data_IF_593462032915
#
_entry.id   IF_593462032915
#
_cell.length_a   1.000
_cell.length_b   1.000
_cell.length_c   1.000
_cell.angle_alpha   90.00
_cell.angle_beta   90.00
_cell.angle_gamma   90.00
#
_symmetry.space_group_name_H-M   'P 1'
#
loop_
_entity.id
_entity.type
_entity.pdbx_description
1 polymer ?
#
# COMPACT_ATOMS: atom_id res chain seq x y z
N UNK A 1 31.47 46.64 21.98
CA UNK A 1 31.06 45.35 21.66
C UNK A 1 29.79 45.26 21.96
N UNK A 2 28.68 44.99 20.53
CA UNK A 2 27.56 45.11 20.86
C UNK A 2 26.92 43.34 21.75
N UNK A 3 26.65 43.35 22.67
CA UNK A 3 25.63 41.96 22.69
C UNK A 3 24.06 42.18 22.63
N UNK A 4 23.80 41.29 21.93
CA UNK A 4 22.69 41.28 21.17
C UNK A 4 21.94 39.84 21.88
N UNK A 5 20.62 40.24 22.64
CA UNK A 5 19.74 39.23 23.22
C UNK A 5 18.84 38.43 22.23
N UNK A 6 18.90 36.80 22.43
CA UNK A 6 18.20 36.20 21.41
C UNK A 6 17.32 35.38 22.65
N UNK A 7 16.15 36.03 21.82
CA UNK A 7 15.01 35.54 22.81
C UNK A 7 14.61 34.37 21.64
N UNK A 8 14.42 32.67 21.37
CA UNK A 8 14.27 31.56 20.32
C UNK A 8 12.46 31.33 21.15
N UNK A 9 11.33 32.10 20.10
CA UNK A 9 9.87 31.73 20.04
C UNK A 9 10.06 29.76 18.99
N UNK A 10 9.64 29.26 19.49
CA UNK A 10 9.62 28.17 18.77
C UNK A 10 8.31 28.54 17.60
N UNK A 11 9.47 28.31 15.98
CA UNK A 11 8.75 28.53 14.98
C UNK A 11 7.83 27.60 14.40
N UNK A 12 6.64 27.57 14.93
CA UNK A 12 5.36 26.68 14.05
C UNK A 12 5.77 26.29 12.36
N UNK A 13 6.46 25.06 12.24
CA UNK A 13 6.72 24.36 11.13
C UNK A 13 5.28 24.19 10.32
N UNK A 14 5.15 24.90 9.89
CA UNK A 14 3.92 25.07 8.40
C UNK A 14 3.98 23.63 7.53
N UNK A 15 3.91 23.14 7.96
CA UNK A 15 4.21 21.56 6.34
C UNK A 15 3.25 21.90 5.66
N UNK A 16 3.41 23.08 4.38
CA UNK A 16 2.96 23.48 3.12
C UNK A 16 3.23 22.05 2.20
N UNK A 17 2.96 20.82 2.53
CA UNK A 17 2.78 19.69 1.13
C UNK A 17 2.15 19.33 0.23
N UNK A 18 3.33 20.44 -0.82
CA UNK A 18 3.17 20.48 -2.07
C UNK A 18 3.65 19.72 -2.74
N UNK A 19 3.03 18.00 -2.54
CA UNK A 19 3.78 17.26 -4.03
C UNK A 19 3.99 17.53 -4.94
N UNK A 20 4.99 18.13 -5.50
CA UNK A 20 5.15 18.85 -6.91
C UNK A 20 5.80 17.17 -7.88
N UNK A 21 4.55 16.11 -8.00
CA UNK A 21 5.27 15.02 -9.00
C UNK A 21 5.66 15.65 -10.09
N UNK A 22 6.68 15.94 -10.60
CA UNK A 22 7.27 16.35 -11.60
C UNK A 22 8.03 15.32 -12.24
N UNK A 23 7.33 14.75 -13.33
CA UNK A 23 7.35 13.51 -13.86
C UNK A 23 8.34 14.53 -15.38
N UNK A 24 9.11 14.75 -15.74
CA UNK A 24 9.81 15.47 -16.61
C UNK A 24 9.93 14.29 -17.87
N UNK A 25 8.79 13.85 -18.88
CA UNK A 25 8.92 12.78 -20.08
C UNK A 25 9.59 13.22 -21.19
N UNK A 26 10.84 12.83 -21.74
CA UNK A 26 11.92 13.62 -22.81
C UNK A 26 10.77 12.74 -23.41
N UNK A 27 10.74 12.22 -25.03
CA UNK A 27 10.46 11.88 -25.89
C UNK A 27 11.54 12.18 -26.96
N UNK A 28 12.54 11.64 -27.29
CA UNK A 28 13.33 11.44 -28.29
C UNK A 28 12.88 10.94 -29.53
N UNK A 29 12.88 11.23 -30.54
CA UNK A 29 11.96 11.38 -32.13
C UNK A 29 13.36 10.34 -32.51
N UNK A 30 13.11 8.84 -32.45
CA UNK A 30 14.50 8.28 -33.13
C UNK A 30 13.35 7.58 -33.83
N UNK A 31 13.87 7.51 -35.40
CA UNK A 31 12.95 7.10 -36.60
C UNK A 31 13.06 5.65 -36.35
N UNK A 32 12.87 4.55 -35.71
CA UNK A 32 12.42 3.47 -35.73
C UNK A 32 12.05 3.43 -34.08
N UNK A 33 10.96 2.34 -33.98
CA UNK A 33 9.66 2.14 -33.74
C UNK A 33 9.84 1.53 -32.00
N UNK A 34 11.04 1.73 -31.40
CA UNK A 34 11.53 1.50 -30.20
C UNK A 34 11.23 3.12 -29.41
N UNK A 35 10.18 3.30 -28.79
CA UNK A 35 9.84 4.11 -27.58
C UNK A 35 10.81 3.80 -26.00
N UNK A 36 11.51 3.88 -25.81
CA UNK A 36 12.21 3.54 -24.29
C UNK A 36 11.62 4.85 -23.30
N UNK A 37 11.44 4.77 -22.22
CA UNK A 37 10.95 5.94 -21.80
C UNK A 37 12.03 5.47 -20.14
N UNK A 38 12.62 6.30 -20.58
CA UNK A 38 14.02 6.70 -19.49
C UNK A 38 12.87 7.23 -18.00
N UNK A 39 12.86 7.14 -16.65
CA UNK A 39 12.48 7.64 -15.63
C UNK A 39 13.74 7.73 -14.64
N UNK A 40 14.16 8.64 -14.22
CA UNK A 40 15.23 8.71 -12.92
C UNK A 40 14.35 8.99 -12.18
N UNK A 41 14.55 7.97 -10.72
CA UNK A 41 14.29 8.32 -9.30
C UNK A 41 14.83 9.38 -8.80
N UNK A 42 14.37 10.01 -8.35
CA UNK A 42 14.69 11.03 -7.08
C UNK A 42 13.63 11.07 -6.42
N UNK A 43 13.31 10.35 -5.00
CA UNK A 43 12.64 9.88 -3.78
C UNK A 43 13.71 10.33 -2.75
N UNK A 44 13.49 11.22 -1.91
CA UNK A 44 14.34 11.70 -0.50
C UNK A 44 13.70 11.90 0.43
N UNK A 45 13.31 10.81 1.57
CA UNK A 45 11.94 10.78 2.31
C UNK A 45 12.58 11.77 3.83
N UNK A 46 11.29 12.52 3.84
CA UNK A 46 12.03 13.18 5.28
C UNK A 46 12.06 11.84 6.76
N UNK A 47 12.27 12.51 7.67
CA UNK A 47 12.27 11.78 9.14
C UNK A 47 11.20 11.21 9.78
N UNK A 48 9.88 11.52 9.15
CA UNK A 48 8.15 11.01 9.73
C UNK A 48 8.04 9.80 8.62
N UNK A 49 8.73 9.99 7.28
CA UNK A 49 8.46 8.71 6.60
C UNK A 49 9.30 8.05 6.59
N UNK A 50 9.98 7.81 7.81
CA UNK A 50 10.74 6.60 7.95
C UNK A 50 10.12 5.32 8.78
N UNK A 51 9.58 5.48 9.46
CA UNK A 51 8.25 4.48 9.94
C UNK A 51 6.95 3.69 9.51
N UNK A 52 6.44 4.94 8.65
CA UNK A 52 5.66 4.81 7.78
C UNK A 52 5.85 3.88 6.24
N UNK A 53 7.41 4.13 5.86
CA UNK A 53 8.58 3.53 4.84
C UNK A 53 8.84 2.20 5.35
N UNK A 54 9.46 2.49 6.51
CA UNK A 54 9.67 0.81 7.12
C UNK A 54 8.20 0.04 7.34
N UNK A 55 7.24 0.19 7.69
CA UNK A 55 6.14 -0.88 7.19
C UNK A 55 5.60 -1.14 6.45
N UNK A 56 5.98 -0.49 4.82
CA UNK A 56 5.50 -0.30 3.24
C UNK A 56 6.86 -0.91 2.94
N UNK A 57 7.87 -0.72 3.58
CA UNK A 57 9.11 -1.14 2.63
C UNK A 57 9.19 -3.39 3.86
N UNK A 58 8.56 -3.24 4.76
CA UNK A 58 8.76 -4.65 5.38
C UNK A 58 7.81 -5.19 4.62
N UNK A 59 6.97 -4.87 4.19
CA UNK A 59 5.93 -5.92 2.74
C UNK A 59 6.62 -5.67 1.52
N UNK A 60 7.57 -4.78 1.36
CA UNK A 60 8.47 -5.11 -0.06
C UNK A 60 9.62 -5.79 0.19
N UNK A 61 9.78 -6.32 1.55
CA UNK A 61 11.15 -7.33 1.94
C UNK A 61 11.23 -8.66 2.32
N UNK A 62 9.88 -8.32 3.78
CA UNK A 62 9.17 -9.29 4.15
C UNK A 62 8.46 -10.30 3.47
N UNK A 63 8.37 -11.90 3.18
CA UNK A 63 7.83 -13.28 2.71
C UNK A 63 6.42 -12.89 2.26
N UNK A 64 6.07 -13.17 0.85
CA UNK A 64 6.65 -14.33 0.35
C UNK A 64 5.78 -15.54 0.48
N UNK A 65 4.70 -15.13 1.81
CA UNK A 65 3.85 -16.11 2.01
C UNK A 65 2.74 -16.29 2.30
N UNK A 66 1.52 -15.56 0.88
CA UNK A 66 0.48 -15.66 1.14
C UNK A 66 0.15 -15.96 -0.74
N UNK A 67 1.49 -16.59 -1.33
CA UNK A 67 1.24 -17.14 -2.68
C UNK A 67 0.01 -17.62 -3.42
N UNK A 68 -1.46 -16.55 -3.31
CA UNK A 68 -1.85 -16.68 -4.60
C UNK A 68 -1.26 -17.46 -5.68
N UNK A 69 -1.31 -18.83 -6.10
CA UNK A 69 -0.64 -19.70 -7.09
C UNK A 69 -0.93 -19.02 -8.64
N UNK A 70 -1.03 -17.16 -8.67
CA UNK A 70 -0.39 -17.38 -9.83
C UNK A 70 0.33 -15.77 -10.48
N UNK A 71 1.19 -15.75 -9.59
CA UNK A 71 2.09 -15.15 -9.88
C UNK A 71 3.19 -14.53 -10.79
N UNK A 72 2.61 -15.88 -11.92
CA UNK A 72 3.13 -15.18 -13.21
C UNK A 72 2.16 -14.30 -14.23
N UNK A 73 0.80 -13.83 -13.67
CA UNK A 73 -0.22 -13.23 -14.48
C UNK A 73 -0.13 -11.88 -13.41
N UNK A 74 0.82 -11.38 -13.05
CA UNK A 74 0.48 -9.97 -12.22
C UNK A 74 0.53 -9.13 -13.02
N UNK A 75 -0.35 -8.26 -13.46
CA UNK A 75 -0.82 -7.12 -14.20
C UNK A 75 0.47 -6.34 -13.31
N UNK A 76 0.81 -5.06 -14.52
CA UNK A 76 2.30 -4.46 -14.00
C UNK A 76 1.52 -2.94 -13.97
N UNK A 77 2.30 -2.67 -12.66
CA UNK A 77 1.69 -1.38 -11.84
C UNK A 77 1.20 0.04 -12.82
N UNK A 78 2.22 0.03 -14.40
CA UNK A 78 1.84 1.07 -15.09
C UNK A 78 0.68 0.80 -16.12
N UNK A 79 -0.03 -0.56 -15.90
CA UNK A 79 -1.16 -0.33 -16.53
C UNK A 79 -2.20 0.36 -15.89
N UNK A 80 -3.01 1.15 -16.62
CA UNK A 80 -4.24 1.45 -16.67
C UNK A 80 -4.92 1.04 -15.25
N UNK A 81 -5.05 2.12 -13.81
CA UNK A 81 -6.34 0.93 -12.76
C UNK A 81 -5.28 0.55 -11.99
N UNK A 82 -3.97 -0.33 -12.50
CA UNK A 82 -3.91 -1.50 -11.69
C UNK A 82 -2.74 -0.59 -10.30
N UNK A 83 -2.49 0.71 -10.38
CA UNK A 83 -2.22 1.37 -8.92
C UNK A 83 -3.07 1.12 -7.84
N UNK A 84 -4.52 0.68 -7.84
CA UNK A 84 -5.20 0.26 -7.13
C UNK A 84 -5.14 -0.49 -6.18
N UNK A 85 -3.66 -1.94 -6.00
CA UNK A 85 -2.88 -2.58 -5.19
C UNK A 85 -2.75 -1.43 -3.99
N UNK A 86 -1.88 -0.24 -4.30
CA UNK A 86 -1.64 0.81 -3.82
C UNK A 86 -2.36 1.46 -2.83
N UNK A 87 -3.46 1.92 -3.46
CA UNK A 87 -4.37 2.66 -3.06
C UNK A 87 -4.89 1.58 -1.28
N UNK A 88 -5.38 0.57 -1.96
CA UNK A 88 -5.55 -0.68 -0.65
C UNK A 88 -4.51 -0.96 0.15
N UNK A 89 -3.40 -0.69 -0.08
CA UNK A 89 -2.84 -0.46 1.16
C UNK A 89 -2.96 0.20 2.17
N UNK A 90 -4.07 1.69 2.19
CA UNK A 90 -3.95 2.38 3.22
C UNK A 90 -5.11 1.70 3.80
N UNK A 91 -5.73 1.20 3.61
CA UNK A 91 -6.96 0.59 4.06
C UNK A 91 -6.53 -0.21 5.12
N UNK A 92 -5.69 -1.13 4.52
CA UNK A 92 -4.82 -2.33 4.90
C UNK A 92 -3.96 -1.86 5.97
N UNK A 93 -2.94 -0.52 6.16
CA UNK A 93 -2.49 -0.18 6.99
C UNK A 93 -3.31 0.27 8.64
N UNK A 94 -4.31 1.35 8.46
CA UNK A 94 -5.29 1.28 9.14
C UNK A 94 -5.79 -0.49 10.26
N UNK A 95 -6.12 -0.76 9.07
CA UNK A 95 -6.85 -2.17 9.98
C UNK A 95 -5.29 -2.40 11.07
N UNK A 96 -3.82 -3.04 10.14
CA UNK A 96 -2.89 -3.42 10.67
C UNK A 96 -2.50 -2.39 12.15
N UNK A 97 -2.92 -1.23 12.03
CA UNK A 97 -2.71 -0.77 13.39
C UNK A 97 -4.13 -1.66 15.14
N UNK A 98 -4.99 -1.90 14.23
CA UNK A 98 -5.98 -2.12 15.37
C UNK A 98 -5.41 -3.70 15.15
N UNK A 99 -4.76 -4.10 14.77
CA UNK A 99 -4.33 -5.97 14.97
C UNK A 99 -3.07 -5.72 15.54
N UNK A 100 -2.31 -4.54 15.76
CA UNK A 100 -0.86 -4.28 16.91
C UNK A 100 -1.41 -4.13 18.11
N UNK A 101 -2.52 -3.11 17.91
CA UNK A 101 -3.70 -3.08 19.29
C UNK A 101 -3.80 -3.93 19.91
N UNK A 102 -4.74 -4.80 19.33
CA UNK A 102 -4.74 -6.18 19.78
C UNK A 102 -3.60 -6.86 20.45
N UNK A 103 -3.01 -7.36 19.59
CA UNK A 103 -1.96 -7.97 19.98
C UNK A 103 -0.59 -7.42 20.91
N UNK A 104 -1.00 -6.36 21.58
CA UNK A 104 -0.45 -5.55 22.70
C UNK A 104 -1.31 -5.93 23.90
N UNK A 105 -2.55 -5.90 23.92
CA UNK A 105 -3.69 -6.04 24.63
C UNK A 105 -3.54 -7.46 25.44
N UNK A 106 -3.12 -8.55 24.41
CA UNK A 106 -3.59 -9.90 24.88
C UNK A 106 -2.40 -9.71 25.52
N UNK A 107 -0.89 -9.28 25.20
CA UNK A 107 -0.05 -9.42 26.21
C UNK A 107 0.70 -8.30 27.24
N UNK A 108 0.02 -7.24 27.08
CA UNK A 108 -0.50 -6.51 28.45
C UNK A 108 -1.42 -7.73 29.75
N UNK A 109 -2.36 -8.46 29.15
CA UNK A 109 -3.31 -9.10 29.86
C UNK A 109 -2.18 -10.19 30.62
N UNK A 110 -1.38 -11.20 29.76
CA UNK A 110 0.02 -11.90 30.29
C UNK A 110 0.70 -11.46 30.87
N UNK A 111 1.16 -10.41 31.10
CA UNK A 111 1.81 -9.09 32.34
C UNK A 111 0.85 -9.64 33.98
N UNK A 112 -0.41 -8.95 33.14
CA UNK A 112 -1.28 -8.29 34.52
C UNK A 112 -1.51 -9.77 35.09
N UNK A 113 -1.78 -11.12 34.13
CA UNK A 113 -2.46 -12.52 34.81
C UNK A 113 -1.10 -12.53 35.78
N UNK A 114 0.06 -13.02 34.94
CA UNK A 114 1.25 -13.46 36.02
C UNK A 114 1.84 -12.52 37.32
N UNK A 115 1.74 -11.28 37.27
CA UNK A 115 1.66 -10.09 38.48
C UNK A 115 0.65 -10.62 39.24
N UNK A 116 -0.60 -10.60 39.10
CA UNK A 116 -1.98 -10.82 39.88
C UNK A 116 -1.85 -12.40 40.83
N UNK A 117 -1.20 -13.14 40.20
CA UNK A 117 -0.73 -14.66 40.96
C UNK A 117 0.11 -14.70 41.59
N UNK A 118 1.43 -14.09 41.11
CA UNK A 118 2.17 -13.41 42.29
C UNK A 118 2.22 -12.83 43.54
N UNK A 119 1.35 -12.28 43.31
CA UNK A 119 0.90 -11.45 44.13
C UNK A 119 -0.52 -12.02 45.29
N UNK A 120 -1.05 -12.71 44.63
CA UNK A 120 -1.94 -14.13 45.48
C UNK A 120 -1.08 -15.16 46.16
N UNK A 121 -0.09 -15.31 45.59
CA UNK A 121 0.81 -15.93 45.81
C UNK A 121 1.61 -15.63 47.45
N UNK A 122 2.13 -14.42 46.83
CA UNK A 122 3.23 -14.04 48.17
C UNK A 122 1.90 -13.45 49.44
N UNK A 123 0.75 -13.57 49.23
CA UNK A 123 -0.17 -12.67 50.28
C UNK A 123 -0.40 -14.21 51.20
N UNK A 124 -0.87 -15.08 50.12
CA UNK A 124 -1.42 -16.43 51.07
C UNK A 124 0.06 -16.88 51.95
N UNK A 125 1.20 -17.06 51.42
CA UNK A 125 2.19 -17.73 52.31
C UNK A 125 2.66 -16.27 53.07
N UNK A 126 2.88 -15.32 53.03
CA UNK A 126 2.71 -14.40 54.31
C UNK A 126 1.92 -14.43 55.59
N UNK A 127 0.27 -14.55 55.36
CA UNK A 127 -0.60 -14.35 55.86
C UNK A 127 -0.50 -16.13 56.45
N UNK A 128 0.10 -17.07 55.92
CA UNK A 128 0.12 -18.50 56.79
C UNK A 128 1.84 -18.24 57.60
N UNK A 129 2.62 -17.53 57.04
CA UNK A 129 3.89 -16.81 58.24
C UNK A 129 3.30 -16.52 59.10
N UNK A 130 2.56 -15.39 59.09
CA UNK A 130 2.21 -14.79 60.37
C UNK A 130 1.28 -15.36 60.71
N UNK A 131 0.65 -16.64 60.61
CA UNK A 131 -0.18 -17.07 61.97
C UNK A 131 0.79 -17.85 62.70
N UNK A 132 2.37 -17.43 63.08
CA UNK A 132 2.88 -17.76 64.12
C UNK A 132 4.13 -19.63 64.17
N UNK A 133 3.53 -20.48 63.45
CA UNK A 133 4.08 -21.56 62.96
C UNK A 133 5.47 -22.31 63.19
N UNK A 134 5.97 -21.25 62.42
CA UNK A 134 7.31 -20.98 62.08
C UNK A 134 8.15 -19.60 62.84
N UNK A 135 9.18 -19.38 63.19
CA UNK A 135 9.74 -18.55 63.98
C UNK A 135 11.05 -18.16 64.16
N UNK A 136 11.49 -17.11 64.64
CA UNK A 136 12.66 -16.57 64.55
C UNK A 136 13.46 -16.50 63.11
N UNK A 137 14.63 -16.74 62.97
CA UNK A 137 15.38 -16.96 61.67
C UNK A 137 14.97 -18.35 60.77
N UNK A 138 14.78 -18.82 60.92
CA UNK A 138 13.90 -19.97 59.57
C UNK A 138 12.75 -19.28 59.26
N UNK A 139 12.02 -18.09 59.67
CA UNK A 139 10.89 -17.73 58.99
C UNK A 139 11.41 -16.62 57.66
N UNK A 140 13.17 -16.25 57.90
CA UNK A 140 13.39 -15.06 57.55
C UNK A 140 13.59 -14.96 55.90
N UNK A 141 13.96 -16.56 55.50
CA UNK A 141 14.19 -16.81 54.23
C UNK A 141 12.90 -16.81 53.53
N UNK A 142 11.95 -17.89 54.08
CA UNK A 142 10.49 -17.73 53.45
C UNK A 142 9.83 -16.14 53.16
N UNK A 143 10.30 -15.29 53.97
CA UNK A 143 9.36 -13.89 53.66
C UNK A 143 10.24 -13.09 52.70
N UNK A 144 11.72 -13.82 52.73
CA UNK A 144 12.59 -12.60 51.61
C UNK A 144 11.98 -13.39 50.28
N UNK A 145 11.71 -14.62 50.00
CA UNK A 145 11.16 -15.12 49.35
C UNK A 145 9.58 -14.63 48.12
N UNK A 146 8.71 -14.03 49.52
CA UNK A 146 7.51 -13.74 49.13
C UNK A 146 7.88 -11.95 49.10
N UNK A 147 8.87 -11.55 49.11
CA UNK A 147 9.41 -9.59 48.74
C UNK A 147 9.96 -10.02 47.45
N UNK A 148 10.78 -10.81 47.38
CA UNK A 148 10.99 -11.08 45.39
C UNK A 148 10.03 -11.50 44.62
N UNK A 149 8.77 -11.95 45.03
CA UNK A 149 7.56 -12.20 44.47
C UNK A 149 7.00 -10.96 44.41
N UNK A 150 6.76 -10.20 45.63
CA UNK A 150 6.16 -8.97 45.13
C UNK A 150 6.86 -7.92 44.22
N UNK A 151 8.52 -7.98 44.50
CA UNK A 151 8.93 -7.32 43.56
C UNK A 151 9.14 -7.45 41.98
N UNK A 152 8.44 -8.45 41.75
CA UNK A 152 8.48 -9.25 40.58
C UNK A 152 7.10 -8.91 39.94
N UNK A 153 6.35 -8.73 40.70
CA UNK A 153 4.70 -8.69 40.64
C UNK A 153 4.51 -7.31 39.90
N UNK A 154 5.42 -6.27 41.02
CA UNK A 154 5.62 -4.72 40.45
C UNK A 154 5.85 -4.70 39.33
N UNK A 155 7.19 -5.10 39.13
CA UNK A 155 7.93 -4.82 37.87
C UNK A 155 7.12 -5.13 36.46
N UNK A 156 6.01 -6.48 36.50
CA UNK A 156 5.61 -7.38 35.22
C UNK A 156 4.34 -6.28 35.05
N UNK A 157 3.62 -5.65 36.62
CA UNK A 157 2.76 -4.31 36.49
C UNK A 157 3.12 -3.20 35.54
N UNK A 158 3.97 -2.76 35.73
CA UNK A 158 4.36 -1.67 35.13
C UNK A 158 4.75 -2.09 33.70
N UNK A 159 5.12 -3.67 33.39
CA UNK A 159 5.74 -3.26 32.04
C UNK A 159 4.14 -3.62 31.12
N UNK A 160 3.06 -3.97 31.77
CA UNK A 160 1.42 -3.99 31.28
C UNK A 160 1.10 -2.46 31.60
N UNK A 161 1.27 -1.55 32.42
CA UNK A 161 1.05 -0.30 32.10
C UNK A 161 1.55 0.03 30.96
N UNK A 162 3.25 0.52 30.62
CA UNK A 162 3.57 0.82 29.39
C UNK A 162 2.88 0.11 28.69
N UNK A 163 2.76 -0.88 28.17
CA UNK A 163 2.33 -1.59 27.02
C UNK A 163 0.90 -0.82 26.72
N UNK A 164 0.13 -0.35 27.58
CA UNK A 164 -1.24 -0.15 27.51
C UNK A 164 -1.29 1.50 27.41
N UNK A 165 -0.71 2.02 28.36
CA UNK A 165 -0.77 3.56 28.19
C UNK A 165 -0.26 4.34 27.27
N UNK A 166 1.47 3.62 27.52
CA UNK A 166 2.30 5.03 26.68
C UNK A 166 2.10 3.95 25.09
N UNK A 167 2.29 2.56 25.00
CA UNK A 167 2.35 1.94 23.66
C UNK A 167 1.57 2.16 22.65
N UNK A 168 0.01 1.05 23.50
CA UNK A 168 -1.08 1.04 22.75
C UNK A 168 -1.62 2.64 22.37
N UNK A 169 -1.75 3.62 23.52
CA UNK A 169 -2.40 4.61 23.58
C UNK A 169 -1.60 5.21 22.50
N UNK A 170 -0.30 5.38 21.81
CA UNK A 170 0.57 6.16 20.67
C UNK A 170 -0.06 5.41 19.62
N UNK A 171 0.12 4.45 19.51
CA UNK A 171 -0.04 3.63 18.27
C UNK A 171 -1.80 4.07 18.05
N UNK A 172 -2.42 3.80 18.97
CA UNK A 172 -4.12 4.21 18.72
C UNK A 172 -4.01 5.80 18.12
N UNK A 173 -3.26 6.73 19.21
CA UNK A 173 -3.53 8.60 18.49
C UNK A 173 -2.78 9.00 17.43
N UNK A 174 -1.52 8.00 16.94
CA UNK A 174 -0.96 8.15 15.44
C UNK A 174 -1.93 7.71 14.27
N UNK A 175 -3.07 6.26 14.87
CA UNK A 175 -3.86 6.15 14.00
C UNK A 175 -4.88 7.36 13.73
N UNK A 176 -5.37 7.78 14.98
CA UNK A 176 -6.18 8.99 14.75
C UNK A 176 -6.20 9.70 13.92
N UNK A 177 -4.53 10.32 13.73
CA UNK A 177 -4.27 11.29 13.41
C UNK A 177 -3.90 11.87 11.37
N UNK A 178 -3.11 10.43 11.54
CA UNK A 178 -3.06 9.36 9.66
C UNK A 178 -4.32 9.22 9.06
N UNK A 179 -5.14 8.81 9.38
CA UNK A 179 -6.18 7.99 8.88
C UNK A 179 -7.59 8.48 9.22
N UNK A 180 -8.58 9.52 8.27
CA UNK A 180 -9.73 9.96 8.67
C UNK A 180 -11.04 9.66 8.04
N UNK A 181 -11.78 8.75 8.98
CA UNK A 181 -12.66 8.51 8.46
C UNK A 181 -13.73 9.34 8.17
N UNK A 182 -14.45 8.93 6.87
CA UNK A 182 -15.27 9.90 6.28
C UNK A 182 -16.62 9.93 7.17
N UNK A 183 -17.23 11.11 7.28
CA UNK A 183 -18.38 11.13 8.48
C UNK A 183 -19.66 10.55 7.72
N UNK A 184 -20.14 10.29 6.08
CA UNK A 184 -20.59 9.82 5.19
C UNK A 184 -20.83 8.22 5.34
N UNK A 185 -21.75 7.65 5.45
CA UNK A 185 -21.53 6.27 4.86
C UNK A 185 -21.70 5.79 3.70
N UNK A 186 -20.64 4.78 3.54
CA UNK A 186 -20.06 3.86 3.98
C UNK A 186 -18.41 4.66 4.74
N UNK A 187 -18.35 4.05 5.68
CA UNK A 187 -16.99 4.85 6.66
C UNK A 187 -16.26 4.62 6.04
N UNK A 188 -15.50 5.06 4.85
CA UNK A 188 -14.32 5.03 4.05
C UNK A 188 -13.21 6.25 4.58
N UNK A 189 -11.84 5.61 4.15
CA UNK A 189 -10.71 6.75 4.80
C UNK A 189 -10.59 7.58 3.78
N UNK A 190 -10.33 8.54 4.46
CA UNK A 190 -10.44 10.27 3.26
C UNK A 190 -9.03 10.14 2.82
N UNK A 191 -7.85 9.72 3.23
CA UNK A 191 -6.61 9.27 2.20
C UNK A 191 -7.20 8.25 1.35
N UNK A 192 -7.40 7.26 1.48
CA UNK A 192 -7.90 5.99 0.25
C UNK A 192 -8.32 6.80 -0.80
N UNK A 193 -9.41 7.60 -0.31
CA UNK A 193 -10.00 8.40 -2.08
C UNK A 193 -9.24 9.44 -2.03
N UNK A 194 -8.82 10.18 -1.30
CA UNK A 194 -8.18 11.57 -1.81
C UNK A 194 -6.92 10.19 -3.23
N UNK A 195 -5.88 9.56 -2.72
CA UNK A 195 -4.89 8.97 -3.44
C UNK A 195 -5.95 8.61 -4.87
N UNK A 196 -6.94 7.38 -4.65
CA UNK A 196 -7.83 7.14 -5.75
C UNK A 196 -7.94 8.38 -7.04
N UNK A 197 -7.84 9.62 -6.24
CA UNK A 197 -8.45 11.06 -7.31
C UNK A 197 -7.18 11.45 -7.79
N UNK A 198 -5.92 11.34 -7.13
CA UNK A 198 -4.40 11.87 -7.41
C UNK A 198 -4.02 10.92 -8.46
N UNK A 199 -4.06 9.62 -8.54
CA UNK A 199 -3.90 8.38 -9.59
C UNK A 199 -4.68 8.28 -10.64
N UNK A 200 -6.29 8.20 -10.87
CA UNK A 200 -6.71 8.73 -11.55
C UNK A 200 -6.57 10.19 -12.50
N UNK A 201 -6.62 11.59 -12.06
CA UNK A 201 -5.88 12.65 -12.49
C UNK A 201 -4.74 12.27 -13.22
N UNK A 202 -3.43 11.85 -12.28
CA UNK A 202 -1.90 11.98 -13.05
C UNK A 202 -2.47 10.47 -14.36
N UNK A 203 -3.13 10.00 -14.43
CA UNK A 203 -3.38 8.56 -15.55
C UNK A 203 -4.18 9.10 -16.87
N UNK A 204 -5.04 10.17 -16.28
CA UNK A 204 -6.53 10.35 -16.89
C UNK A 204 -5.77 10.75 -18.71
N UNK A 205 -4.77 11.59 -18.64
CA UNK A 205 -4.24 11.81 -20.18
C UNK A 205 -3.41 10.65 -21.21
N UNK A 206 -2.86 10.18 -20.13
CA UNK A 206 -2.34 8.76 -20.65
C UNK A 206 -3.27 7.46 -20.93
N UNK A 207 -4.11 7.69 -20.05
CA UNK A 207 -5.26 6.40 -20.28
C UNK A 207 -6.07 6.59 -22.17
N UNK A 208 -6.24 8.23 -21.99
CA UNK A 208 -7.20 9.04 -23.15
C UNK A 208 -6.15 8.58 -24.49
N UNK A 209 -5.13 8.54 -24.27
CA UNK A 209 -3.63 8.47 -25.67
C UNK A 209 -3.95 6.81 -25.71
N UNK A 210 -3.66 6.30 -24.96
CA UNK A 210 -3.51 4.39 -24.66
C UNK A 210 -4.87 3.85 -25.57
N UNK A 211 -6.05 4.65 -25.14
CA UNK A 211 -7.76 4.21 -26.01
C UNK A 211 -7.34 4.41 -27.19
N UNK A 212 -7.22 5.84 -27.54
CA UNK A 212 -6.69 5.97 -29.20
C UNK A 212 -6.02 4.83 -29.76
N UNK A 213 -4.77 4.54 -29.47
CA UNK A 213 -3.76 3.74 -30.09
C UNK A 213 -4.34 2.20 -30.17
N UNK A 214 -5.33 1.55 -28.91
CA UNK A 214 -5.77 0.36 -29.27
C UNK A 214 -6.75 0.68 -29.77
N UNK A 215 -7.98 1.67 -30.19
CA UNK A 215 -8.83 1.75 -30.87
C UNK A 215 -8.35 1.72 -32.61
N UNK A 216 -6.95 2.80 -32.24
CA UNK A 216 -6.32 2.65 -34.31
C UNK A 216 -5.62 1.38 -34.78
N UNK A 217 -5.06 0.98 -33.42
CA UNK A 217 -4.82 -0.79 -33.79
C UNK A 217 -5.41 -1.31 -34.58
N UNK A 218 -6.64 -1.46 -33.97
CA UNK A 218 -7.65 -2.54 -33.70
C UNK A 218 -8.12 -2.32 -35.45
N UNK A 219 -8.64 -0.55 -35.70
CA UNK A 219 -8.99 -0.23 -37.13
C UNK A 219 -7.87 -1.02 -38.12
N UNK A 220 -6.77 -0.89 -37.83
CA UNK A 220 -5.47 -1.30 -38.77
C UNK A 220 -5.57 -2.45 -39.38
N UNK A 221 -5.83 -3.27 -37.84
CA UNK A 221 -5.91 -4.69 -38.25
C UNK A 221 -7.39 -5.81 -39.05
N UNK A 222 -8.40 -4.77 -38.60
CA UNK A 222 -9.80 -4.74 -39.35
C UNK A 222 -9.26 -4.37 -41.22
N UNK A 223 -8.45 -3.18 -41.10
CA UNK A 223 -8.84 -3.11 -42.67
C UNK A 223 -7.27 -3.55 -43.27
N UNK A 224 -6.46 -4.37 -42.72
CA UNK A 224 -5.82 -5.59 -43.16
C UNK A 224 -6.40 -6.44 -43.32
N UNK A 225 -7.44 -7.09 -42.37
CA UNK A 225 -8.33 -8.37 -42.63
C UNK A 225 -9.30 -8.17 -44.29
N UNK A 226 -10.07 -7.24 -43.96
CA UNK A 226 -10.55 -7.01 -45.55
C UNK A 226 -10.27 -6.57 -46.82
N UNK A 227 -8.46 -6.49 -46.57
CA UNK A 227 -8.26 -6.53 -47.50
C UNK A 227 -7.50 -7.40 -48.22
N UNK A 228 -6.55 -8.74 -47.58
CA UNK A 228 -6.58 -10.10 -47.54
C UNK A 228 -8.01 -10.84 -48.09
N UNK A 229 -9.10 -10.45 -47.34
CA UNK A 229 -10.64 -10.83 -48.21
C UNK A 229 -10.97 -10.87 -49.14
N UNK A 230 -10.80 -8.95 -49.71
CA UNK A 230 -10.98 -8.78 -50.95
C UNK A 230 -10.16 -9.09 -52.10
N UNK A 231 -8.99 -9.17 -51.26
CA UNK A 231 -7.82 -10.57 -52.55
C UNK A 231 -7.90 -11.53 -52.98
N UNK A 232 -8.33 -12.75 -51.68
CA UNK A 232 -8.98 -13.76 -52.03
C UNK A 232 -10.23 -13.89 -52.51
N UNK A 233 -11.02 -12.92 -52.98
CA UNK A 233 -12.13 -12.75 -53.78
C UNK A 233 -11.78 -12.40 -55.11
N UNK A 234 -11.12 -11.62 -55.30
CA UNK A 234 -10.64 -11.42 -56.71
C UNK A 234 -10.03 -12.42 -57.80
N UNK A 235 -9.30 -12.98 -56.52
CA UNK A 235 -8.21 -14.59 -56.70
C UNK A 235 -9.20 -15.58 -57.61
N UNK A 236 -10.39 -15.44 -56.32
CA UNK A 236 -11.25 -17.14 -56.95
C UNK A 236 -12.11 -15.74 -58.08
N UNK A 237 -12.72 -15.49 -58.02
CA UNK A 237 -13.22 -14.34 -59.25
C UNK A 237 -12.66 -14.71 -60.40
N UNK A 238 -11.46 -14.87 -60.14
CA UNK A 238 -10.44 -15.30 -61.61
C UNK A 238 -10.41 -16.16 -62.10
N UNK A 239 -10.34 -17.14 -61.25
CA UNK A 239 -10.64 -18.43 -61.30
C UNK A 239 -12.25 -19.09 -61.35
N UNK A 240 -12.93 -18.52 -61.31
CA UNK A 240 -14.75 -18.97 -62.18
C UNK A 240 -14.55 -18.55 -63.46
N UNK A 241 -15.09 -19.85 -64.39
CA UNK A 241 -15.63 -19.46 -65.53
C UNK A 241 -16.79 -18.76 -65.98
N UNK A 242 -17.56 -18.24 -65.08
CA UNK A 242 -19.21 -17.41 -64.49
C UNK A 242 -18.34 -15.66 -64.64
N UNK A 243 -17.22 -15.70 -63.81
CA UNK A 243 -16.88 -14.43 -63.37
C UNK A 243 -16.94 -13.53 -64.65
N UNK A 244 -17.71 -12.50 -64.89
CA UNK A 244 -17.79 -11.46 -65.28
C UNK A 244 -16.58 -10.06 -65.04
N UNK A 245 -15.89 -9.90 -66.17
CA UNK A 245 -14.86 -9.14 -65.89
C UNK A 245 -15.36 -7.30 -65.67
N UNK A 246 -16.33 -6.40 -65.11
CA UNK A 246 -16.88 -6.07 -64.00
C UNK A 246 -16.69 -6.25 -63.19
N UNK A 247 -17.00 -7.31 -62.81
CA UNK A 247 -17.05 -7.80 -60.67
C UNK A 247 -15.48 -7.82 -60.60
N UNK A 248 -14.48 -8.38 -61.22
CA UNK A 248 -13.59 -8.41 -61.19
C UNK A 248 -12.52 -7.01 -60.37
N UNK A 249 -13.15 -5.99 -61.44
CA UNK A 249 -13.15 -4.70 -61.71
C UNK A 249 -13.33 -3.63 -60.48
N UNK A 250 -14.66 -4.28 -59.54
CA UNK A 250 -15.25 -3.50 -58.64
C UNK A 250 -14.47 -3.86 -57.70
N UNK A 251 -13.89 -5.15 -57.30
CA UNK A 251 -13.11 -5.58 -56.20
C UNK A 251 -11.53 -5.38 -56.09
N UNK A 252 -11.21 -4.65 -57.50
CA UNK A 252 -9.95 -4.13 -57.55
C UNK A 252 -10.17 -2.85 -56.58
N UNK A 253 -10.97 -1.87 -57.41
CA UNK A 253 -11.17 -0.23 -57.09
C UNK A 253 -11.35 -0.51 -55.16
N UNK A 254 -12.66 -1.79 -54.93
CA UNK A 254 -12.79 -1.64 -53.56
C UNK A 254 -11.09 -2.22 -52.67
N UNK A 255 -10.19 -3.09 -53.45
CA UNK A 255 -8.79 -2.77 -52.92
C UNK A 255 -8.20 -1.61 -52.69
N UNK A 256 -8.17 -0.63 -53.30
CA UNK A 256 -7.63 0.26 -53.67
C UNK A 256 -7.81 1.64 -52.83
N UNK A 257 -9.32 1.43 -53.04
CA UNK A 257 -10.33 2.40 -51.46
C UNK A 257 -9.77 2.31 -50.53
N UNK A 258 -9.68 0.70 -49.71
CA UNK A 258 -9.24 0.55 -48.57
C UNK A 258 -7.59 0.36 -48.11
N UNK A 259 -6.85 0.83 -48.95
CA UNK A 259 -5.36 1.01 -49.00
C UNK A 259 -5.16 2.32 -49.14
N UNK A 260 -5.80 3.48 -50.40
CA UNK A 260 -6.07 4.88 -49.58
C UNK A 260 -6.61 5.38 -48.06
N UNK A 261 -7.16 4.44 -47.10
CA UNK A 261 -8.00 5.12 -46.15
C UNK A 261 -9.00 5.91 -46.47
N UNK A 262 -9.78 5.81 -47.70
CA UNK A 262 -10.92 6.41 -48.84
C UNK A 262 -12.11 5.21 -48.40
N UNK A 263 -12.68 5.07 -47.35
CA UNK A 263 -13.87 4.32 -46.94
C UNK A 263 -14.47 5.30 -46.80
#
# INVERSE_FOLDING_TARGET
MVGGSLNSTPRAIRCNATFVWRATFYIEHSSDINVRVLVYKHLTPCFCDQFVLQLVNLKMVGNGEYEDQNSSNASSFWECREYHRTVKRVDAAYKLCNELCLMIQERAELEKAYSSNLKKWSSRWLSFLDSGLEYGSGSSPWKGLCKEAEAVSNAHQNVRNILIDDIQTGVKQWQKDHFHKSSLPPQTLKETKQFEQDFELAQKQWSKRLKKVHTTKKEYYQACKTERSLQVQVRNAKSDPSGTAEQVLQSYIQINNSKNGQA
#
